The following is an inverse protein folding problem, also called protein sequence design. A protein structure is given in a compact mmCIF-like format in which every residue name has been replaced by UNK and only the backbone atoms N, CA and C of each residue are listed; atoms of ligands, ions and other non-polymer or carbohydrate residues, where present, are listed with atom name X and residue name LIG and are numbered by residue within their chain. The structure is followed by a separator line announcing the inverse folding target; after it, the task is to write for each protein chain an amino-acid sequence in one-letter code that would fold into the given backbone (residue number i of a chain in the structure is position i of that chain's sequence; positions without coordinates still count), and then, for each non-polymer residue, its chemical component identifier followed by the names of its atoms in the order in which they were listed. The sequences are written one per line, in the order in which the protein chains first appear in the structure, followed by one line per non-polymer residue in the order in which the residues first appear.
data_IF_653835591910
#
_entry.id   IF_653835591910
#
_cell.length_a   1.000
_cell.length_b   1.000
_cell.length_c   1.000
_cell.angle_alpha   90.00
_cell.angle_beta   90.00
_cell.angle_gamma   90.00
#
_symmetry.space_group_name_H-M   'P 1'
#
loop_
_entity.id
_entity.type
_entity.pdbx_description
1 polymer ?
#
# COMPACT_ATOMS: atom_id res chain seq x y z
N UNK A 1 -32.34 -9.82 33.89
CA UNK A 1 -32.00 -9.48 32.08
C UNK A 1 -30.17 -8.63 31.65
N UNK A 2 -29.73 -10.00 31.04
CA UNK A 2 -28.63 -10.00 30.30
C UNK A 2 -28.79 -8.41 29.30
N UNK A 3 -28.28 -6.79 29.78
CA UNK A 3 -28.54 -5.85 28.80
C UNK A 3 -27.31 -6.07 27.78
N UNK A 4 -28.12 -6.40 26.64
CA UNK A 4 -27.20 -6.43 25.20
C UNK A 4 -27.20 -5.36 25.13
N UNK A 5 -25.81 -4.72 25.06
CA UNK A 5 -24.84 -3.26 24.76
C UNK A 5 -24.93 -3.55 23.36
N UNK A 6 -25.41 -2.92 22.60
CA UNK A 6 -24.88 -2.58 21.24
C UNK A 6 -23.87 -1.63 21.40
N UNK A 7 -22.80 -2.55 21.09
CA UNK A 7 -21.62 -1.56 20.86
C UNK A 7 -21.68 -1.60 19.48
N UNK A 8 -21.86 -0.39 18.96
CA UNK A 8 -21.70 -0.12 17.51
C UNK A 8 -20.43 -0.46 17.59
N UNK A 9 -20.23 -1.65 16.70
CA UNK A 9 -18.90 -2.16 17.11
C UNK A 9 -18.03 -1.49 15.72
N UNK A 10 -16.48 -0.77 16.62
CA UNK A 10 -15.54 -0.20 15.77
C UNK A 10 -15.22 -0.74 14.40
N UNK A 11 -15.72 -1.86 14.46
CA UNK A 11 -15.22 -2.99 12.82
C UNK A 11 -15.46 -1.97 11.64
N UNK A 12 -16.47 -1.14 11.72
CA UNK A 12 -16.33 -0.20 10.95
C UNK A 12 -15.53 0.86 10.09
N UNK A 13 -15.04 0.89 11.33
CA UNK A 13 -13.98 2.00 11.77
C UNK A 13 -12.19 1.31 11.73
N UNK A 14 -12.75 0.20 12.28
CA UNK A 14 -11.21 -0.68 12.26
C UNK A 14 -10.69 -1.16 10.92
N UNK A 15 -11.70 -1.65 9.95
CA UNK A 15 -10.99 -2.32 8.92
C UNK A 15 -10.85 -1.26 7.53
N UNK A 16 -10.71 0.53 7.67
CA UNK A 16 -10.42 0.89 6.68
C UNK A 16 -10.35 2.53 7.42
N UNK A 17 -9.79 2.70 8.65
CA UNK A 17 -9.41 4.20 9.45
C UNK A 17 -8.33 4.02 9.46
N UNK A 18 -7.34 2.70 10.03
CA UNK A 18 -6.24 2.90 9.91
C UNK A 18 -4.89 3.40 9.17
N UNK A 19 -5.62 3.46 7.93
CA UNK A 19 -4.40 4.14 6.96
C UNK A 19 -4.13 5.53 6.20
N UNK A 20 -5.84 6.25 6.63
CA UNK A 20 -5.74 7.49 6.19
C UNK A 20 -6.00 8.62 7.12
N UNK A 21 -5.06 8.89 7.56
CA UNK A 21 -4.77 10.16 8.33
C UNK A 21 -3.13 10.14 8.65
N UNK A 22 -2.46 10.93 7.46
CA UNK A 22 -1.58 11.73 7.68
C UNK A 22 -1.67 13.16 6.70
N UNK A 23 -2.51 13.72 7.08
CA UNK A 23 -2.42 15.31 7.65
C UNK A 23 -0.88 15.22 8.57
N UNK A 24 -0.38 16.48 7.75
CA UNK A 24 1.06 16.73 8.28
C UNK A 24 1.17 16.85 10.12
N UNK A 25 0.60 16.73 10.51
CA UNK A 25 1.13 16.42 11.75
C UNK A 25 2.56 15.99 12.25
N UNK A 26 3.68 17.19 13.30
CA UNK A 26 4.36 17.03 13.59
C UNK A 26 4.92 15.50 14.35
N UNK A 27 5.48 14.81 13.29
CA UNK A 27 5.29 13.04 14.08
C UNK A 27 6.44 12.90 15.34
N UNK A 28 5.06 12.40 15.95
CA UNK A 28 5.75 12.77 17.49
C UNK A 28 7.10 11.99 17.88
N UNK A 29 7.72 13.06 18.73
CA UNK A 29 8.84 12.61 19.17
C UNK A 29 9.47 11.10 19.29
N UNK A 30 8.34 10.59 19.84
CA UNK A 30 8.13 9.34 20.77
C UNK A 30 8.51 8.21 19.62
N UNK A 31 7.29 8.90 18.42
CA UNK A 31 7.34 7.51 17.20
C UNK A 31 8.63 7.28 16.18
N UNK A 32 9.25 8.95 16.30
CA UNK A 32 10.48 8.61 15.83
C UNK A 32 11.62 7.70 15.86
N UNK A 33 11.73 6.39 15.26
CA UNK A 33 12.94 5.87 15.56
C UNK A 33 12.53 5.07 16.78
N UNK A 34 11.25 5.07 17.01
CA UNK A 34 10.65 4.20 18.35
C UNK A 34 11.49 2.55 18.54
N UNK A 35 11.78 2.08 17.38
CA UNK A 35 12.54 0.89 17.30
C UNK A 35 13.47 0.60 18.38
N UNK A 36 14.44 2.26 18.56
CA UNK A 36 15.60 2.12 19.39
C UNK A 36 14.45 1.82 21.19
N UNK A 37 13.91 1.64 21.62
CA UNK A 37 13.31 1.36 22.56
C UNK A 37 12.72 0.39 23.57
N UNK A 38 12.38 -0.05 24.46
CA UNK A 38 12.57 -1.40 25.58
C UNK A 38 11.86 -2.31 24.57
N UNK A 39 10.57 -2.12 23.90
CA UNK A 39 10.40 -3.14 23.02
C UNK A 39 10.76 -3.67 21.39
N UNK A 40 11.81 -2.50 21.48
CA UNK A 40 12.61 -2.76 20.14
C UNK A 40 13.72 -3.58 19.40
N UNK A 41 13.80 -3.32 18.48
CA UNK A 41 15.09 -4.14 17.72
C UNK A 41 16.55 -3.12 18.08
N UNK A 42 16.77 -2.28 18.66
CA UNK A 42 17.96 -1.51 19.29
C UNK A 42 18.97 -1.00 18.91
N UNK A 43 18.46 -0.72 17.55
CA UNK A 43 19.69 -0.65 16.57
C UNK A 43 21.03 0.42 16.82
N UNK A 44 20.60 1.56 17.23
CA UNK A 44 21.83 2.29 17.74
C UNK A 44 22.93 1.83 18.83
N UNK A 45 22.20 0.85 19.56
CA UNK A 45 23.16 -0.10 20.73
C UNK A 45 23.92 -0.91 19.94
N UNK A 46 23.54 -1.84 18.65
CA UNK A 46 23.83 -2.61 17.61
C UNK A 46 24.85 -1.64 16.99
N UNK A 47 24.87 -0.74 16.75
CA UNK A 47 25.93 0.14 16.10
C UNK A 47 27.06 0.60 16.67
N UNK A 48 26.61 0.86 18.07
CA UNK A 48 27.67 1.24 19.29
C UNK A 48 28.28 -0.07 19.40
N UNK A 49 28.07 -1.50 19.34
CA UNK A 49 28.62 -2.72 19.31
C UNK A 49 29.77 -2.50 18.32
N UNK A 50 29.04 -2.47 17.07
CA UNK A 50 30.15 -3.08 15.69
C UNK A 50 31.18 -1.94 15.11
N UNK A 51 30.69 -0.81 15.88
CA UNK A 51 31.53 0.82 15.51
C UNK A 51 32.82 0.47 14.49
N UNK A 52 33.58 -0.55 15.38
CA UNK A 52 34.94 -0.51 15.08
C UNK A 52 35.02 -1.30 13.76
N UNK A 53 33.93 -2.50 13.46
CA UNK A 53 34.13 -3.26 12.19
C UNK A 53 34.30 -2.40 10.92
N UNK A 54 35.00 -2.80 9.87
CA UNK A 54 34.47 -2.47 8.38
C UNK A 54 33.56 -2.91 7.76
N UNK A 55 32.97 -2.27 7.33
CA UNK A 55 31.80 -2.51 6.53
C UNK A 55 32.21 -2.62 4.95
N UNK A 56 30.83 -3.50 4.30
CA UNK A 56 30.77 -3.22 3.04
C UNK A 56 29.22 -2.66 2.79
N UNK A 57 29.26 -2.53 1.48
CA UNK A 57 27.74 -1.97 0.98
C UNK A 57 27.09 -3.19 0.41
N UNK A 58 26.55 -3.65 0.67
CA UNK A 58 24.80 -4.62 0.27
C UNK A 58 24.06 -3.60 -0.81
N UNK A 59 23.77 -4.43 -1.94
CA UNK A 59 22.72 -3.99 -2.70
C UNK A 59 21.84 -4.64 -2.06
N UNK A 60 20.47 -4.16 -1.67
CA UNK A 60 19.45 -4.71 -1.15
C UNK A 60 18.05 -3.92 -2.28
N UNK A 61 17.40 -5.31 -3.10
CA UNK A 61 16.32 -5.58 -4.16
C UNK A 61 15.31 -5.47 -3.31
N UNK A 62 14.60 -4.38 -3.74
CA UNK A 62 13.18 -4.14 -3.27
C UNK A 62 12.11 -4.34 -3.85
N UNK A 63 11.21 -5.78 -3.93
CA UNK A 63 10.52 -5.91 -5.13
C UNK A 63 9.26 -5.76 -4.49
N UNK A 64 8.66 -4.94 -5.34
CA UNK A 64 7.54 -3.61 -4.58
C UNK A 64 6.80 -3.09 -5.46
N UNK A 65 5.94 -2.18 -5.08
CA UNK A 65 4.92 -1.25 -5.95
C UNK A 65 6.16 -0.47 -6.67
N UNK A 66 7.64 -0.30 -6.75
CA UNK A 66 8.57 0.69 -7.33
C UNK A 66 8.61 1.67 -5.39
N UNK A 67 9.41 2.78 -5.75
CA UNK A 67 10.06 3.54 -5.11
C UNK A 67 10.59 5.16 -5.49
N UNK A 68 10.16 6.22 -5.22
CA UNK A 68 10.99 7.56 -5.19
C UNK A 68 11.80 7.40 -4.83
N UNK A 69 12.68 7.30 -5.83
CA UNK A 69 13.89 7.23 -6.40
C UNK A 69 15.09 8.62 -5.91
N UNK A 70 13.70 9.77 -6.22
CA UNK A 70 14.19 11.28 -5.46
C UNK A 70 13.97 11.72 -3.93
N UNK A 71 13.25 11.17 -3.19
CA UNK A 71 13.09 10.79 -1.97
C UNK A 71 14.28 11.51 -1.40
N UNK A 72 13.83 12.78 -0.51
CA UNK A 72 15.06 13.15 0.12
C UNK A 72 16.07 12.99 1.07
N UNK A 73 15.13 11.65 1.69
CA UNK A 73 15.40 11.28 2.73
C UNK A 73 16.46 9.55 2.29
N UNK A 74 16.32 9.42 0.90
CA UNK A 74 16.91 7.69 0.15
C UNK A 74 18.15 8.87 -0.97
N UNK A 75 18.05 10.03 -0.91
CA UNK A 75 19.19 10.50 -1.53
C UNK A 75 20.92 9.59 -1.17
N UNK A 76 21.08 9.07 -2.80
CA UNK A 76 22.89 8.61 -2.21
C UNK A 76 22.71 6.89 -1.68
N UNK A 77 21.12 6.88 -1.20
CA UNK A 77 20.75 5.44 -0.99
C UNK A 77 20.17 4.26 -2.21
N UNK A 78 20.15 5.01 -3.52
CA UNK A 78 19.89 4.44 -4.66
C UNK A 78 20.92 3.16 -5.33
N UNK A 79 20.74 2.16 -5.13
CA UNK A 79 21.59 1.69 -6.43
C UNK A 79 21.55 2.23 -7.85
N UNK A 80 22.49 2.39 -8.66
CA UNK A 80 22.79 2.91 -10.08
C UNK A 80 23.64 1.65 -10.91
N UNK A 81 22.65 0.71 -11.85
CA UNK A 81 23.63 0.79 -12.51
C UNK A 81 24.56 1.33 -13.35
N UNK A 82 25.99 1.07 -13.29
CA UNK A 82 27.12 1.81 -13.75
C UNK A 82 27.47 1.44 -15.23
N UNK A 83 26.48 -0.05 -15.37
CA UNK A 83 27.03 -0.22 -17.22
C UNK A 83 26.11 0.44 -18.10
N UNK A 84 25.05 0.84 -17.63
CA UNK A 84 24.17 1.85 -18.44
C UNK A 84 24.37 3.09 -18.70
N UNK A 85 24.10 3.68 -19.47
CA UNK A 85 23.92 5.37 -19.89
C UNK A 85 22.73 5.93 -19.65
N UNK A 86 22.47 6.74 -18.74
CA UNK A 86 21.15 7.16 -18.49
C UNK A 86 20.28 7.82 -19.89
N UNK A 87 19.20 7.10 -20.03
CA UNK A 87 17.99 7.91 -21.47
C UNK A 87 18.53 7.79 -22.61
N UNK A 88 19.35 6.80 -22.84
CA UNK A 88 19.73 7.11 -24.37
C UNK A 88 19.05 6.02 -25.05
N UNK A 89 18.11 4.92 -24.32
CA UNK A 89 17.44 3.96 -25.10
C UNK A 89 18.18 3.18 -25.82
N UNK A 90 19.24 2.42 -25.28
CA UNK A 90 19.62 1.60 -25.42
C UNK A 90 20.24 0.57 -24.12
N UNK A 91 19.77 -1.20 -24.56
CA UNK A 91 20.49 -1.68 -23.19
C UNK A 91 22.45 -2.19 -23.50
N UNK A 92 23.00 -0.86 -22.85
CA UNK A 92 24.23 -0.66 -22.96
C UNK A 92 25.05 -2.18 -22.03
N UNK A 93 24.92 -2.90 -21.35
CA UNK A 93 25.21 -3.46 -20.68
C UNK A 93 24.60 -5.49 -21.34
N UNK A 94 23.46 -5.03 -22.43
CA UNK A 94 22.92 -6.48 -22.76
C UNK A 94 22.14 -7.32 -22.22
N UNK A 95 21.84 -7.00 -20.90
CA UNK A 95 21.17 -7.53 -19.68
C UNK A 95 19.58 -8.07 -20.18
N UNK A 96 19.19 -7.06 -21.44
CA UNK A 96 17.85 -7.44 -21.89
C UNK A 96 16.86 -5.95 -21.55
N UNK A 97 17.33 -5.26 -21.00
CA UNK A 97 16.55 -4.40 -20.13
C UNK A 97 16.93 -2.53 -20.38
N UNK A 98 16.50 -1.90 -21.54
CA UNK A 98 16.79 -0.92 -21.82
C UNK A 98 17.09 0.41 -20.71
N UNK A 99 18.09 1.27 -20.78
CA UNK A 99 17.98 1.98 -19.49
C UNK A 99 17.92 1.99 -17.93
N UNK A 100 17.85 0.34 -17.49
CA UNK A 100 17.99 0.26 -16.13
C UNK A 100 18.14 0.50 -14.61
N UNK A 101 19.01 1.82 -15.10
CA UNK A 101 19.87 2.41 -14.64
C UNK A 101 19.72 2.05 -12.58
N UNK A 102 18.46 2.76 -12.20
CA UNK A 102 17.81 2.03 -11.32
C UNK A 102 17.22 1.22 -10.55
N UNK A 103 17.26 0.24 -11.38
CA UNK A 103 16.54 -1.07 -11.55
C UNK A 103 15.31 -1.09 -12.54
N UNK A 104 14.19 -1.93 -12.40
CA UNK A 104 13.31 -2.75 -13.28
C UNK A 104 11.79 -2.34 -13.07
N UNK A 105 11.01 -1.87 -14.04
CA UNK A 105 9.26 -2.10 -14.16
C UNK A 105 8.77 -3.05 -14.82
N UNK A 106 8.61 -4.37 -14.26
CA UNK A 106 7.53 -5.10 -14.83
C UNK A 106 5.92 -4.91 -15.22
N UNK A 107 5.89 -3.97 -14.62
CA UNK A 107 4.21 -3.59 -14.49
C UNK A 107 3.75 -2.71 -15.88
N UNK A 108 5.59 -2.31 -16.63
CA UNK A 108 5.08 -1.39 -17.68
C UNK A 108 5.38 -2.16 -19.26
N UNK A 109 4.87 -1.10 -19.91
CA UNK A 109 5.16 -1.19 -21.48
C UNK A 109 6.24 -0.23 -21.65
N UNK A 110 6.88 -0.99 -23.40
CA UNK A 110 7.83 -0.27 -23.69
C UNK A 110 7.96 1.01 -24.16
N UNK A 111 6.15 1.58 -24.10
CA UNK A 111 5.59 3.24 -24.77
C UNK A 111 5.66 3.82 -23.57
N UNK A 112 6.22 3.16 -21.78
CA UNK A 112 6.35 4.19 -20.67
C UNK A 112 4.83 4.31 -20.15
N UNK A 113 3.63 3.24 -20.79
CA UNK A 113 3.02 3.16 -19.93
C UNK A 113 2.61 2.19 -18.68
N UNK A 114 2.33 2.57 -17.39
CA UNK A 114 1.99 1.35 -16.52
C UNK A 114 1.12 0.93 -16.12
N UNK A 115 1.13 -0.13 -15.64
CA UNK A 115 -0.14 -1.06 -15.10
C UNK A 115 -0.59 -0.67 -13.27
N UNK A 116 -1.31 -0.04 -13.27
CA UNK A 116 -1.16 0.24 -12.00
C UNK A 116 -1.97 -0.79 -10.83
N UNK A 117 -3.74 -1.18 -11.25
CA UNK A 117 -4.66 -1.62 -10.84
C UNK A 117 -4.60 -3.26 -11.26
N UNK A 118 -4.85 -4.40 -10.90
CA UNK A 118 -4.94 -5.97 -11.25
C UNK A 118 -6.02 -6.27 -10.51
N UNK A 119 -6.47 -7.39 -11.08
CA UNK A 119 -7.38 -8.48 -10.31
C UNK A 119 -6.79 -9.14 -9.12
N UNK A 120 -7.40 -9.51 -8.03
CA UNK A 120 -6.94 -10.50 -7.38
C UNK A 120 -6.59 -11.61 -7.99
N UNK A 121 -5.88 -12.77 -7.31
CA UNK A 121 -5.62 -13.93 -8.03
C UNK A 121 -7.13 -15.18 -7.94
N UNK A 122 -7.90 -14.80 -7.04
CA UNK A 122 -9.19 -15.78 -6.79
C UNK A 122 -10.14 -14.77 -7.98
N UNK A 123 -10.12 -13.46 -8.31
CA UNK A 123 -10.97 -12.76 -9.32
C UNK A 123 -10.58 -13.41 -10.81
N UNK A 124 -9.00 -13.28 -10.83
CA UNK A 124 -8.09 -13.92 -12.54
C UNK A 124 -8.92 -15.72 -12.31
N UNK A 125 -8.34 -16.41 -11.77
CA UNK A 125 -8.87 -17.89 -12.01
C UNK A 125 -10.63 -17.88 -12.31
N UNK A 126 -11.30 -17.37 -10.63
CA UNK A 126 -12.75 -17.50 -11.55
C UNK A 126 -12.79 -16.91 -13.22
N UNK A 127 -12.24 -15.81 -13.26
CA UNK A 127 -12.29 -15.26 -14.83
C UNK A 127 -12.24 -16.19 -16.04
N UNK A 128 -10.59 -16.81 -15.67
CA UNK A 128 -10.55 -17.86 -16.63
C UNK A 128 -11.02 -18.72 -17.04
N UNK A 129 -11.95 -19.81 -15.36
CA UNK A 129 -13.12 -20.74 -15.39
C UNK A 129 -14.20 -20.43 -15.92
N UNK A 130 -15.12 -19.38 -15.68
CA UNK A 130 -16.18 -19.18 -15.58
C UNK A 130 -16.86 -19.40 -17.25
N UNK A 131 -16.10 -19.22 -18.40
CA UNK A 131 -16.44 -19.23 -19.56
C UNK A 131 -16.00 -20.83 -20.37
N UNK A 132 -15.04 -21.78 -19.23
CA UNK A 132 -14.95 -22.82 -19.84
C UNK A 132 -15.72 -23.98 -19.98
N UNK A 133 -16.25 -24.97 -21.01
CA UNK A 133 -16.81 -25.61 -20.87
C UNK A 133 -16.36 -26.88 -20.69
N UNK A 134 -15.06 -27.01 -20.18
CA UNK A 134 -14.22 -28.19 -20.37
C UNK A 134 -13.65 -28.28 -19.00
N UNK A 135 -14.20 -27.93 -17.79
CA UNK A 135 -13.37 -27.92 -16.54
C UNK A 135 -13.50 -29.51 -16.16
N UNK A 136 -12.28 -30.05 -15.34
CA UNK A 136 -12.08 -31.18 -14.95
C UNK A 136 -12.71 -31.04 -13.25
N UNK A 137 -13.60 -32.47 -12.97
CA UNK A 137 -13.80 -32.68 -11.56
C UNK A 137 -13.39 -31.42 -10.43
N UNK A 138 -11.83 -31.36 -10.39
CA UNK A 138 -11.27 -30.53 -9.11
C UNK A 138 -11.26 -28.98 -9.99
N UNK A 139 -11.30 -29.09 -11.07
CA UNK A 139 -11.66 -27.15 -11.27
C UNK A 139 -13.00 -27.32 -11.19
N UNK A 140 -14.00 -27.70 -11.42
CA UNK A 140 -15.50 -27.63 -11.08
C UNK A 140 -15.70 -27.15 -9.67
N UNK A 141 -15.20 -27.86 -8.91
CA UNK A 141 -15.20 -27.42 -7.26
C UNK A 141 -14.31 -26.45 -7.06
N UNK A 142 -12.97 -26.10 -7.35
CA UNK A 142 -12.44 -24.86 -7.01
C UNK A 142 -13.12 -23.88 -7.75
N UNK A 143 -14.05 -23.83 -8.57
CA UNK A 143 -14.77 -22.59 -9.27
C UNK A 143 -15.51 -22.53 -8.76
N UNK A 144 -16.37 -23.18 -8.40
CA UNK A 144 -17.57 -23.31 -7.02
C UNK A 144 -17.24 -22.12 -6.03
N UNK A 145 -16.00 -22.85 -5.70
CA UNK A 145 -15.40 -22.27 -4.37
C UNK A 145 -15.29 -20.58 -4.58
N UNK A 146 -14.69 -20.33 -6.10
CA UNK A 146 -14.26 -18.93 -5.82
C UNK A 146 -15.09 -17.85 -6.47
N UNK A 147 -16.10 -18.51 -7.05
CA UNK A 147 -17.38 -18.13 -7.44
C UNK A 147 -17.89 -17.40 -6.20
N UNK A 148 -18.77 -18.22 -5.11
CA UNK A 148 -18.93 -18.04 -3.75
C UNK A 148 -18.07 -17.10 -3.44
N UNK A 149 -16.53 -17.21 -2.83
CA UNK A 149 -15.91 -16.45 -1.93
C UNK A 149 -16.03 -15.01 -3.14
N UNK A 150 -15.95 -14.85 -4.39
CA UNK A 150 -16.07 -13.86 -5.02
C UNK A 150 -17.27 -13.09 -4.84
N UNK A 151 -18.45 -13.47 -4.74
CA UNK A 151 -19.88 -12.92 -4.50
C UNK A 151 -19.94 -12.77 -3.20
N UNK A 152 -19.25 -13.27 -1.86
CA UNK A 152 -19.18 -13.04 -0.46
C UNK A 152 -18.20 -11.55 -0.50
N UNK A 153 -17.76 -11.90 -0.99
CA UNK A 153 -16.43 -9.98 -0.66
C UNK A 153 -17.10 -8.86 -1.08
N UNK A 154 -17.45 -9.55 -2.46
CA UNK A 154 -18.41 -8.45 -3.55
C UNK A 154 -19.56 -7.77 -2.31
N UNK A 155 -20.53 -8.67 -2.40
CA UNK A 155 -21.63 -8.26 -1.19
C UNK A 155 -21.13 -7.49 0.21
N UNK A 156 -20.04 -8.04 0.51
CA UNK A 156 -19.05 -7.29 1.69
C UNK A 156 -19.04 -5.29 1.49
N UNK A 157 -18.31 -5.23 0.37
CA UNK A 157 -17.82 -4.06 -0.23
C UNK A 157 -18.80 -3.57 -0.76
N UNK A 158 -19.64 -3.93 -0.96
CA UNK A 158 -21.30 -3.04 -1.66
C UNK A 158 -22.24 -2.62 -0.36
N UNK A 159 -22.08 -3.70 0.58
CA UNK A 159 -22.76 -2.96 1.99
C UNK A 159 -21.87 -1.98 2.61
N UNK A 160 -20.39 -2.26 2.05
CA UNK A 160 -19.72 -0.88 3.24
C UNK A 160 -19.81 0.47 2.24
N UNK A 161 -20.20 0.22 0.73
CA UNK A 161 -20.44 1.95 0.13
C UNK A 161 -22.04 1.84 0.63
N UNK A 162 -22.83 1.32 0.81
CA UNK A 162 -24.38 1.39 1.43
C UNK A 162 -24.31 2.16 2.88
N UNK A 163 -23.21 1.62 3.52
CA UNK A 163 -23.14 1.99 5.21
C UNK A 163 -22.48 3.78 5.02
N UNK A 164 -21.37 4.13 4.09
CA UNK A 164 -20.67 5.12 3.79
C UNK A 164 -22.17 6.20 3.26
N UNK A 165 -22.52 5.88 2.55
CA UNK A 165 -24.12 6.42 1.96
C UNK A 165 -25.05 7.02 3.06
N UNK A 166 -24.90 5.97 4.19
CA UNK A 166 -26.01 6.10 5.29
C UNK A 166 -25.42 7.12 5.81
N UNK A 167 -23.71 7.25 5.99
CA UNK A 167 -23.13 8.46 7.22
C UNK A 167 -23.40 9.38 6.64
N UNK A 168 -22.71 9.75 5.31
CA UNK A 168 -22.23 10.94 4.89
C UNK A 168 -23.69 11.98 5.02
N UNK A 169 -25.09 11.94 4.85
CA UNK A 169 -25.77 13.37 5.27
C UNK A 169 -26.14 13.44 7.26
N UNK A 170 -25.46 12.30 7.45
CA UNK A 170 -25.47 12.43 9.02
C UNK A 170 -24.43 13.39 10.27
N UNK A 171 -23.23 12.65 8.58
CA UNK A 171 -22.01 13.86 9.20
C UNK A 171 -22.40 15.49 8.57
N UNK A 172 -22.83 15.51 7.17
CA UNK A 172 -22.74 16.76 6.91
C UNK A 172 -24.14 17.70 7.91
N UNK A 173 -25.29 17.00 8.13
CA UNK A 173 -26.22 17.68 9.44
C UNK A 173 -25.17 17.99 11.05
N UNK A 174 -24.07 17.06 11.13
CA UNK A 174 -22.88 17.69 12.72
C UNK A 174 -23.43 18.76 13.08
N UNK A 175 -22.84 20.42 11.85
CA UNK A 175 -22.59 20.98 11.88
C UNK A 175 -23.82 21.78 12.33
N UNK A 176 -25.00 21.67 12.00
CA UNK A 176 -26.09 22.45 12.35
C UNK A 176 -26.89 21.96 13.70
N UNK A 177 -26.49 20.58 13.69
CA UNK A 177 -26.77 19.70 15.09
C UNK A 177 -26.08 20.86 16.62
N UNK A 178 -24.39 20.27 16.22
CA UNK A 178 -23.73 21.33 17.31
C UNK A 178 -24.28 22.75 17.56
N UNK A 179 -24.65 23.26 16.23
CA UNK A 179 -25.15 24.78 16.24
C UNK A 179 -26.14 24.65 17.63
N UNK A 180 -27.06 24.06 17.23
CA UNK A 180 -28.20 23.85 17.78
C UNK A 180 -27.71 23.52 19.38
N UNK A 181 -27.25 22.77 19.50
CA UNK A 181 -27.05 22.09 20.88
C UNK A 181 -26.49 23.26 21.96
N UNK A 182 -25.16 23.79 21.32
CA UNK A 182 -24.19 24.21 22.04
C UNK A 182 -24.72 26.02 21.81
N UNK A 183 -25.39 26.30 20.97
CA UNK A 183 -25.71 28.12 20.45
C UNK A 183 -24.11 28.88 19.42
N UNK A 184 -23.65 27.55 18.98
CA UNK A 184 -22.29 28.36 18.83
C UNK A 184 -22.06 27.60 17.26
N UNK A 185 -21.56 28.09 16.10
CA UNK A 185 -21.04 27.38 15.01
C UNK A 185 -19.47 26.82 14.90
N UNK A 186 -18.89 27.07 15.77
CA UNK A 186 -17.47 26.46 15.46
C UNK A 186 -17.26 25.72 17.03
N UNK A 187 -17.88 24.65 17.70
CA UNK A 187 -18.11 24.02 18.62
C UNK A 187 -16.62 23.22 18.27
N UNK A 188 -15.71 23.10 19.88
CA UNK A 188 -14.29 23.11 19.94
C UNK A 188 -14.58 21.74 20.67
N UNK A 189 -13.06 20.71 20.73
CA UNK A 189 -13.30 20.14 21.43
C UNK A 189 -12.89 19.91 23.12
N UNK A 190 -12.49 21.10 23.35
CA UNK A 190 -12.57 22.11 24.73
C UNK A 190 -13.78 22.13 24.96
N UNK A 191 -15.08 22.64 24.15
CA UNK A 191 -16.34 23.51 24.34
C UNK A 191 -16.97 21.78 24.56
N UNK A 192 -17.12 20.39 23.45
CA UNK A 192 -17.42 19.22 23.68
C UNK A 192 -16.98 18.37 25.14
N UNK A 193 -15.69 18.54 25.56
CA UNK A 193 -15.52 17.96 27.25
C UNK A 193 -15.93 18.18 28.41
N UNK A 194 -16.10 20.11 28.33
CA UNK A 194 -16.88 20.44 29.19
C UNK A 194 -18.03 20.12 29.39
N UNK A 195 -19.11 19.78 28.28
CA UNK A 195 -20.44 19.31 28.18
C UNK A 195 -20.24 18.29 28.52
N UNK A 196 -19.73 17.07 27.89
CA UNK A 196 -19.53 15.61 28.45
C UNK A 196 -19.55 15.57 29.90
N UNK A 197 -18.37 16.49 30.78
CA UNK A 197 -17.89 16.14 32.00
C UNK A 197 -19.57 16.96 33.08
N UNK A 198 -20.51 17.41 32.33
CA UNK A 198 -21.57 17.53 32.95
C UNK A 198 -23.14 16.51 32.80
N UNK A 199 -22.48 15.84 31.66
CA UNK A 199 -23.25 15.19 30.86
C UNK A 199 -22.66 13.96 29.98
N UNK A 200 -22.27 12.87 31.38
CA UNK A 200 -21.46 11.88 31.27
C UNK A 200 -22.28 10.65 30.43
N UNK A 201 -23.55 10.68 30.99
CA UNK A 201 -24.48 9.66 29.99
C UNK A 201 -24.81 10.13 28.29
N UNK A 202 -24.19 11.33 27.86
CA UNK A 202 -24.16 11.41 26.13
C UNK A 202 -23.39 11.23 25.73
N UNK A 203 -21.93 10.76 26.45
CA UNK A 203 -20.82 10.36 25.62
C UNK A 203 -21.19 9.91 23.88
N UNK A 204 -21.41 9.06 24.65
CA UNK A 204 -22.13 7.68 23.73
C UNK A 204 -22.59 8.41 22.28
N UNK A 205 -23.74 9.06 22.78
CA UNK A 205 -24.31 9.98 21.84
C UNK A 205 -23.76 11.06 20.69
N UNK A 206 -22.88 11.44 21.76
CA UNK A 206 -21.88 12.89 20.70
C UNK A 206 -21.20 11.81 20.02
N UNK A 207 -20.71 10.73 19.87
CA UNK A 207 -19.54 10.29 19.05
C UNK A 207 -19.16 10.00 17.88
N UNK A 208 -19.84 10.55 16.87
CA UNK A 208 -19.90 11.43 15.70
C UNK A 208 -19.61 12.18 15.77
N UNK A 209 -20.03 13.39 16.74
CA UNK A 209 -19.76 14.70 16.31
C UNK A 209 -18.33 15.44 17.12
N UNK A 210 -17.85 13.86 18.29
CA UNK A 210 -16.76 14.10 19.11
C UNK A 210 -15.55 14.11 17.93
N UNK A 211 -15.71 12.75 16.93
CA UNK A 211 -14.95 12.03 15.73
C UNK A 211 -14.79 13.32 14.63
N UNK A 212 -15.68 13.83 14.33
CA UNK A 212 -16.07 14.93 13.55
C UNK A 212 -15.26 16.11 14.10
N UNK A 213 -15.31 16.61 15.10
CA UNK A 213 -14.92 17.59 16.07
C UNK A 213 -13.09 17.71 15.79
N UNK A 214 -12.83 16.07 16.22
CA UNK A 214 -11.29 16.02 16.47
C UNK A 214 -10.58 15.77 15.32
N UNK A 215 -11.74 16.16 14.01
CA UNK A 215 -10.97 15.68 12.88
C UNK A 215 -10.71 14.23 12.54
N UNK A 216 -10.82 13.22 13.24
CA UNK A 216 -11.13 11.87 12.59
C UNK A 216 -11.89 11.22 11.67
N UNK A 217 -12.92 11.99 11.47
CA UNK A 217 -13.79 11.92 10.99
C UNK A 217 -14.36 13.42 9.81
N UNK A 218 -13.65 13.02 8.43
CA UNK A 218 -13.97 13.64 8.24
C UNK A 218 -14.59 13.75 6.82
N UNK A 219 -15.31 14.51 5.95
CA UNK A 219 -16.28 14.36 4.56
C UNK A 219 -15.73 14.04 3.59
N UNK A 220 -14.16 14.29 3.49
CA UNK A 220 -12.65 14.24 2.21
C UNK A 220 -12.74 12.61 2.59
N UNK A 221 -12.36 12.39 3.91
CA UNK A 221 -11.98 10.94 4.01
C UNK A 221 -12.63 10.00 4.11
N UNK A 222 -14.08 10.36 3.93
CA UNK A 222 -15.64 9.31 3.66
C UNK A 222 -15.32 9.03 2.32
N UNK A 223 -15.44 9.97 1.54
CA UNK A 223 -15.43 10.34 0.07
C UNK A 223 -14.44 9.59 -0.80
N UNK A 224 -13.05 9.48 0.26
CA UNK A 224 -11.79 9.04 -0.55
C UNK A 224 -11.96 7.43 -0.55
N UNK A 225 -12.21 7.38 1.25
CA UNK A 225 -12.68 6.23 1.24
C UNK A 225 -13.58 5.17 0.47
N UNK A 226 -14.67 5.73 0.20
CA UNK A 226 -15.76 5.45 -0.75
C UNK A 226 -14.92 5.16 -2.36
N UNK A 227 -14.49 6.38 -2.29
CA UNK A 227 -13.54 6.03 -4.01
C UNK A 227 -12.74 4.70 -4.05
N UNK A 228 -11.97 4.38 -2.84
CA UNK A 228 -10.89 3.63 -3.02
C UNK A 228 -12.26 1.94 -2.67
N UNK A 229 -12.96 2.25 -2.61
CA UNK A 229 -13.99 0.52 -2.17
C UNK A 229 -14.51 0.05 -3.48
N UNK A 230 -14.86 1.30 -4.00
CA UNK A 230 -15.52 1.31 -5.38
C UNK A 230 -14.48 0.91 -6.58
N UNK A 231 -13.48 1.32 -6.72
CA UNK A 231 -12.14 1.15 -6.81
C UNK A 231 -11.60 -0.52 -6.89
N UNK A 232 -11.55 -0.76 -5.97
CA UNK A 232 -11.79 -2.44 -5.58
C UNK A 232 -12.45 -3.37 -6.47
N UNK A 233 -14.01 -2.49 -6.03
CA UNK A 233 -15.01 -3.48 -6.88
C UNK A 233 -15.13 -3.50 -8.55
N UNK A 234 -14.32 -2.38 -8.68
CA UNK A 234 -14.33 -2.33 -10.54
C UNK A 234 -13.45 -2.82 -11.03
N UNK A 235 -12.03 -3.25 -9.77
CA UNK A 235 -10.72 -3.59 -10.42
C UNK A 235 -10.82 -4.96 -10.01
N UNK A 236 -10.06 -5.01 -8.47
CA UNK A 236 -10.26 -6.42 -7.77
C UNK A 236 -10.93 -7.23 -7.98
N UNK A 237 -11.99 -6.82 -7.51
CA UNK A 237 -13.48 -7.73 -7.58
C UNK A 237 -13.96 -7.89 -9.25
N UNK A 238 -13.31 -7.62 -10.15
CA UNK A 238 -14.16 -7.32 -10.76
C UNK A 238 -13.84 -8.46 -12.23
N UNK A 239 -14.69 -9.52 -12.52
CA UNK A 239 -14.24 -10.59 -13.34
C UNK A 239 -13.87 -9.82 -14.60
N UNK A 240 -14.34 -8.85 -15.09
CA UNK A 240 -14.38 -8.39 -16.51
C UNK A 240 -13.35 -7.09 -16.53
N UNK A 241 -12.37 -6.57 -15.86
CA UNK A 241 -11.62 -5.99 -15.61
C UNK A 241 -10.38 -6.76 -16.08
N UNK A 242 -9.54 -6.37 -17.20
CA UNK A 242 -7.69 -6.53 -17.66
C UNK A 242 -7.26 -5.43 -17.34
N UNK A 243 -6.93 -5.60 -16.09
CA UNK A 243 -5.39 -4.77 -16.00
C UNK A 243 -4.22 -4.80 -17.09
N UNK A 244 -4.07 -6.20 -17.17
CA UNK A 244 -3.09 -6.43 -17.88
C UNK A 244 -2.39 -5.94 -19.27
N UNK A 245 -4.02 -6.06 -19.89
CA UNK A 245 -4.01 -5.49 -21.50
C UNK A 245 -2.87 -4.49 -21.80
N UNK A 246 -2.61 -3.41 -20.97
CA UNK A 246 -1.60 -2.64 -20.81
C UNK A 246 -0.34 -2.89 -21.25
N UNK A 247 0.26 -4.14 -20.84
CA UNK A 247 1.68 -5.22 -20.35
C UNK A 247 1.89 -5.79 -22.21
N UNK A 248 0.14 -6.07 -22.39
CA UNK A 248 -0.44 -6.69 -23.91
C UNK A 248 0.92 -8.54 -24.26
N UNK A 249 1.36 -8.79 -22.74
CA UNK A 249 2.29 -10.41 -23.13
C UNK A 249 0.61 -11.32 -22.41
N UNK A 250 1.81 -12.73 -22.49
CA UNK A 250 1.00 -13.82 -22.05
C UNK A 250 1.90 -13.71 -20.34
N UNK A 251 1.24 -13.61 -19.16
CA UNK A 251 0.88 -14.24 -18.31
C UNK A 251 1.87 -15.42 -17.62
N UNK A 252 1.39 -16.56 -18.81
CA UNK A 252 1.54 -18.12 -18.09
C UNK A 252 3.45 -17.82 -19.27
N UNK A 253 4.05 -17.69 -19.76
CA UNK A 253 4.91 -17.34 -20.75
C UNK A 253 6.40 -16.94 -19.69
N UNK A 254 6.91 -17.51 -19.22
CA UNK A 254 8.56 -17.41 -18.36
C UNK A 254 9.76 -17.05 -19.20
N UNK A 255 9.15 -17.29 -20.42
CA UNK A 255 10.57 -17.40 -21.58
C UNK A 255 10.22 -15.81 -21.99
N UNK A 256 9.32 -15.28 -21.90
CA UNK A 256 9.06 -13.58 -22.27
C UNK A 256 9.64 -12.63 -21.67
N UNK A 257 10.53 -12.46 -21.59
CA UNK A 257 11.66 -11.67 -20.61
C UNK A 257 11.69 -10.19 -21.07
N UNK A 258 11.23 -9.57 -22.38
CA UNK A 258 11.46 -8.67 -23.19
C UNK A 258 10.01 -7.79 -22.76
N UNK A 259 9.95 -7.07 -21.66
CA UNK A 259 8.61 -6.18 -21.55
C UNK A 259 9.03 -5.47 -20.00
N UNK A 260 8.61 -4.82 -19.88
CA UNK A 260 8.49 -3.51 -18.80
C UNK A 260 9.25 -2.21 -19.53
N UNK A 261 9.62 -1.81 -18.59
CA UNK A 261 10.47 -0.32 -18.44
C UNK A 261 11.62 0.41 -17.51
N UNK A 262 11.91 1.32 -17.73
CA UNK A 262 13.17 1.92 -16.54
C UNK A 262 12.69 3.14 -15.42
N UNK A 263 10.83 2.70 -15.66
CA UNK A 263 10.25 3.68 -14.52
C UNK A 263 9.88 2.91 -13.40
N UNK A 264 10.92 3.16 -12.79
CA UNK A 264 11.07 2.14 -11.31
C UNK A 264 10.19 2.90 -9.82
N UNK A 265 9.32 4.28 -10.22
CA UNK A 265 8.49 4.66 -9.46
C UNK A 265 7.01 4.24 -10.01
N UNK A 266 6.98 4.54 -10.60
CA UNK A 266 5.29 4.10 -11.57
C UNK A 266 4.38 5.12 -10.86
N UNK A 267 3.01 4.59 -11.07
CA UNK A 267 2.01 5.73 -10.73
C UNK A 267 1.50 5.74 -9.21
N UNK A 268 1.95 4.82 -8.18
CA UNK A 268 1.96 4.99 -6.94
C UNK A 268 3.91 4.14 -5.94
N UNK A 269 4.50 4.82 -5.61
CA UNK A 269 5.67 4.43 -4.98
C UNK A 269 5.76 4.46 -3.70
N UNK A 270 4.60 5.03 -2.76
CA UNK A 270 4.37 4.85 -1.49
C UNK A 270 5.01 4.08 -0.94
N UNK A 271 4.39 2.60 -1.04
CA UNK A 271 4.45 1.59 -0.21
C UNK A 271 5.99 0.85 -0.10
N UNK A 272 6.53 0.39 -1.76
CA UNK A 272 8.26 0.34 -1.52
C UNK A 272 8.91 1.40 -0.99
N UNK A 273 8.60 3.08 -1.44
CA UNK A 273 9.63 3.95 -0.54
C UNK A 273 9.60 4.11 0.90
N UNK A 274 8.30 3.44 1.51
CA UNK A 274 8.26 3.46 2.61
C UNK A 274 9.07 2.33 2.99
N UNK A 275 8.79 1.09 2.54
CA UNK A 275 9.72 -0.44 2.75
C UNK A 275 11.40 0.06 2.84
N UNK A 276 11.80 0.55 1.56
CA UNK A 276 13.27 0.60 1.09
C UNK A 276 13.56 2.35 2.13
N UNK A 277 12.58 2.95 2.56
CA UNK A 277 13.43 3.78 4.02
C UNK A 277 13.25 3.01 4.95
N UNK A 278 12.53 1.97 5.51
CA UNK A 278 12.79 1.05 6.57
C UNK A 278 14.18 0.05 6.90
N UNK A 279 14.39 -0.09 5.47
CA UNK A 279 15.77 -0.66 5.22
C UNK A 279 16.54 0.56 5.21
N UNK A 280 16.98 1.35 4.30
CA UNK A 280 18.09 2.11 4.69
C UNK A 280 18.30 3.17 4.48
N UNK A 281 17.36 4.54 4.55
CA UNK A 281 17.06 5.56 5.01
C UNK A 281 18.29 5.90 5.60
N UNK A 282 18.77 7.71 5.41
CA UNK A 282 19.59 7.92 5.30
C UNK A 282 20.13 8.45 7.30
N UNK A 283 20.04 7.86 8.12
CA UNK A 283 20.70 7.98 9.80
C UNK A 283 20.93 9.28 9.72
N UNK A 284 20.30 9.67 10.80
CA UNK A 284 20.41 11.10 11.53
C UNK A 284 20.53 12.18 10.22
N UNK A 285 20.07 12.16 9.33
CA UNK A 285 19.95 13.34 8.81
C UNK A 285 18.53 14.86 9.19
N UNK A 286 18.20 14.20 9.92
CA UNK A 286 16.75 14.94 10.41
C UNK A 286 15.30 15.18 9.51
N UNK A 287 15.39 14.27 8.46
CA UNK A 287 14.61 14.48 7.50
C UNK A 287 13.05 13.13 8.02
N UNK A 288 13.79 12.26 7.96
CA UNK A 288 12.66 11.17 8.40
C UNK A 288 13.31 10.40 9.74
N UNK A 289 12.92 9.09 9.23
CA UNK A 289 13.23 7.85 10.30
C UNK A 289 14.91 7.35 9.94
N UNK A 290 15.28 7.02 10.63
CA UNK A 290 16.92 6.44 10.44
C UNK A 290 16.24 4.96 9.89
N UNK A 291 17.19 4.83 8.80
CA UNK A 291 16.87 3.18 8.29
C UNK A 291 17.80 1.99 8.83
N UNK A 292 17.26 1.23 8.78
CA UNK A 292 18.03 -0.11 9.60
C UNK A 292 19.29 -0.18 9.38
N UNK A 293 19.57 -0.52 8.09
CA UNK A 293 20.55 -0.66 7.57
C UNK A 293 21.52 0.67 7.43
N UNK A 294 22.82 0.89 7.49
CA UNK A 294 23.63 2.06 6.87
C UNK A 294 24.36 2.30 5.58
N UNK A 295 25.07 1.18 5.17
CA UNK A 295 25.14 0.76 4.06
C UNK A 295 25.56 -0.50 3.07
N UNK A 296 24.12 0.53 2.67
CA UNK A 296 23.13 -0.62 1.87
C UNK A 296 22.59 0.32 0.72
N UNK A 297 22.54 -0.14 -0.66
CA UNK A 297 22.07 0.51 -1.72
C UNK A 297 20.49 -0.37 -1.96
N UNK A 298 19.58 0.56 -2.64
CA UNK A 298 18.47 -0.10 -2.89
C UNK A 298 17.93 0.07 -4.24
N UNK A 299 17.96 -1.20 -4.90
CA UNK A 299 17.46 -1.39 -6.46
C UNK A 299 15.80 -0.93 -6.26
N UNK A 300 15.20 -0.56 -7.20
CA UNK A 300 14.28 -0.80 -7.37
C UNK A 300 13.21 -1.62 -8.52
N UNK A 301 12.51 -2.43 -7.92
CA UNK A 301 12.31 -3.67 -8.56
C UNK A 301 10.30 -3.68 -8.21
N UNK A 302 10.25 -2.80 -9.37
CA UNK A 302 8.39 -2.32 -10.00
C UNK A 302 7.99 -3.87 -10.25
N UNK A 303 7.10 -4.68 -9.33
CA UNK A 303 6.77 -5.99 -9.75
C UNK A 303 5.26 -6.49 -8.80
N UNK A 304 5.12 -5.78 -7.65
CA UNK A 304 3.20 -5.37 -7.09
C UNK A 304 2.65 -4.32 -7.79
N UNK A 305 1.41 -5.13 -7.98
CA UNK A 305 0.39 -3.92 -8.64
C UNK A 305 -0.22 -3.28 -7.13
N UNK A 306 -1.52 -2.67 -7.35
CA UNK A 306 -2.47 -2.68 -7.05
C UNK A 306 -3.25 -3.17 -6.90
N UNK A 307 -3.23 -4.67 -6.00
CA UNK A 307 -3.97 -5.89 -6.75
C UNK A 307 -2.80 -6.92 -6.77
N UNK A 308 -3.05 -8.34 -6.48
CA UNK A 308 -2.34 -8.98 -6.51
C UNK A 308 -1.19 -9.63 -8.03
N UNK A 309 0.02 -9.74 -7.81
CA UNK A 309 1.22 -10.03 -8.49
C UNK A 309 0.86 -10.70 -9.58
N UNK A 310 1.43 -11.06 -10.94
CA UNK A 310 1.60 -12.05 -11.54
C UNK A 310 2.80 -12.53 -11.12
N UNK A 311 2.73 -14.54 -11.26
CA UNK A 311 3.74 -15.21 -10.91
C UNK A 311 5.18 -14.94 -11.66
N UNK A 312 4.87 -14.51 -12.87
CA UNK A 312 5.95 -14.69 -13.89
C UNK A 312 6.35 -13.45 -13.56
N UNK A 313 5.80 -12.11 -13.53
CA UNK A 313 6.20 -10.37 -12.99
C UNK A 313 7.45 -11.02 -11.72
N UNK A 314 6.92 -11.67 -10.66
CA UNK A 314 8.22 -11.72 -9.59
C UNK A 314 9.03 -12.57 -10.04
N UNK A 315 8.93 -13.99 -10.64
CA UNK A 315 9.86 -14.69 -11.21
C UNK A 315 10.96 -14.21 -11.94
N UNK A 316 10.60 -12.91 -12.69
CA UNK A 316 11.38 -12.52 -13.33
C UNK A 316 12.11 -11.33 -12.63
N UNK A 317 11.30 -10.66 -11.33
CA UNK A 317 12.15 -9.57 -10.96
C UNK A 317 12.85 -10.14 -10.13
N UNK A 318 12.97 -11.59 -9.60
CA UNK A 318 13.90 -11.98 -8.64
C UNK A 318 15.28 -12.60 -9.31
N UNK A 319 14.75 -13.08 -11.01
CA UNK A 319 16.29 -12.88 -11.66
C UNK A 319 16.49 -12.06 -12.18
N UNK A 320 16.09 -10.93 -12.10
CA UNK A 320 16.63 -9.50 -12.45
C UNK A 320 17.53 -9.23 -11.17
N UNK A 321 17.01 -9.00 -10.05
CA UNK A 321 17.96 -8.78 -9.06
C UNK A 321 19.37 -9.67 -8.62
N UNK A 322 19.05 -10.78 -9.19
CA UNK A 322 20.14 -11.38 -8.86
C UNK A 322 21.19 -11.33 -9.96
N UNK A 323 20.54 -11.41 -11.30
CA UNK A 323 21.98 -11.09 -12.08
C UNK A 323 22.54 -9.64 -12.57
N UNK A 324 21.71 -8.50 -11.35
CA UNK A 324 22.23 -7.51 -11.09
C UNK A 324 23.04 -7.32 -9.88
N UNK A 325 23.06 -8.37 -9.38
CA UNK A 325 24.11 -8.59 -7.99
C UNK A 325 23.17 -8.20 -6.79
N UNK A 326 22.19 -8.11 -6.89
CA UNK A 326 21.57 -7.67 -5.45
C UNK A 326 22.08 -9.05 -4.38
N UNK A 327 22.62 -8.92 -3.56
CA UNK A 327 22.59 -9.81 -2.13
C UNK A 327 22.06 -10.27 -1.59
N UNK A 328 20.80 -9.17 -1.22
CA UNK A 328 19.18 -9.21 -0.54
C UNK A 328 18.46 -9.36 -1.49
N UNK A 329 17.07 -9.70 -1.29
CA UNK A 329 15.96 -9.57 -1.93
C UNK A 329 14.57 -9.38 -0.84
N UNK A 330 14.62 -8.37 -0.85
CA UNK A 330 12.90 -7.74 -0.12
C UNK A 330 11.73 -7.56 -0.68
N UNK A 331 10.78 -8.69 -0.44
CA UNK A 331 9.73 -8.94 -0.80
C UNK A 331 8.16 -8.63 0.03
N UNK A 332 7.76 -7.71 0.37
CA UNK A 332 6.85 -7.22 0.53
C UNK A 332 5.19 -7.46 0.27
N UNK A 333 4.91 -8.82 -0.08
CA UNK A 333 3.96 -8.84 -1.04
C UNK A 333 3.11 -10.50 -0.94
N UNK A 334 2.25 -10.95 -0.63
CA UNK A 334 2.20 -12.35 -0.86
C UNK A 334 0.59 -12.38 -0.98
N UNK A 335 -0.09 -13.73 -1.96
CA UNK A 335 -1.50 -14.16 -2.18
C UNK A 335 -1.66 -15.46 -2.04
N UNK A 336 -3.09 -15.42 -1.32
CA UNK A 336 -3.45 -16.99 -1.35
C UNK A 336 -3.25 -17.84 -2.30
N UNK A 337 -4.05 -17.31 -3.04
CA UNK A 337 -4.08 -18.62 -4.31
C UNK A 337 -3.12 -18.66 -5.29
#
# INVERSE_FOLDING_TARGET
MKRFIFKLSLSVFAFGIAQLSFGQEKIEKEVLNWYNGPNGMETEAAYKLVKKRDTKTVIVAIIDSGMDIEHEDLQGKIWVNTDEVPGNGIDDDKNGYIDDVHGWNFLGNRNGTNAAAMRLERTRLYAEMRDRSDLSDAEAVLFEQLSKELEEERADYEGYLGQIAMLTPMIQGIPAMLKEKFGKENVTMKDMNKFLKKNPDQEQAMGLAIAYISGELTLEGLEEQRAQIQGMLDTHHNPDFDGRAVIGDDPKNFNDRNYGNSDVEGPDALHGTHVGGIVGAIRGNKKGGDGVANDVLLMSVRAVPDGDEYDKDIALAIRYAVDNGAQIINMSFGKKY
#
